data_IF_617572601346
#
_entry.id   IF_617572601346
#
_cell.length_a   1.000
_cell.length_b   1.000
_cell.length_c   1.000
_cell.angle_alpha   90.00
_cell.angle_beta   90.00
_cell.angle_gamma   90.00
#
_symmetry.space_group_name_H-M   'P 1'
#
loop_
_entity.id
_entity.type
_entity.pdbx_description
1 polymer ?
#
# COMPACT_ATOMS: atom_id res chain seq x y z
N UNK A 1 8.31 -10.17 5.50
CA UNK A 1 7.79 -9.10 6.82
C UNK A 1 6.83 -9.93 7.30
N UNK A 2 6.89 -9.69 8.89
CA UNK A 2 5.87 -10.40 9.97
C UNK A 2 5.71 -8.63 10.19
N UNK A 3 4.31 -8.31 10.49
CA UNK A 3 4.26 -7.55 10.75
C UNK A 3 2.45 -7.30 11.75
N UNK A 4 1.73 -6.04 12.49
CA UNK A 4 0.65 -6.49 13.19
C UNK A 4 -0.32 -6.56 12.14
N UNK A 5 -1.16 -7.57 11.86
CA UNK A 5 -2.32 -7.45 10.71
C UNK A 5 -3.48 -7.90 12.09
N UNK A 6 -4.00 -6.82 12.30
CA UNK A 6 -5.52 -6.83 13.18
C UNK A 6 -6.47 -6.73 12.07
N UNK A 7 -7.58 -7.62 11.39
CA UNK A 7 -8.40 -7.41 10.36
C UNK A 7 -9.33 -6.85 11.01
N UNK A 8 -9.63 -6.98 12.01
CA UNK A 8 -10.84 -6.32 12.69
C UNK A 8 -11.25 -4.64 12.74
N UNK A 9 -9.68 -3.96 12.63
CA UNK A 9 -9.51 -2.45 12.94
C UNK A 9 -8.93 -2.42 11.52
N UNK A 10 -8.80 -3.01 10.33
CA UNK A 10 -8.19 -2.63 8.92
C UNK A 10 -9.11 -2.48 8.61
N UNK A 11 -9.29 -0.91 7.36
CA UNK A 11 -9.66 -0.60 6.39
C UNK A 11 -9.61 -1.35 5.40
N UNK A 12 -8.61 -2.47 4.96
CA UNK A 12 -8.70 -3.41 4.03
C UNK A 12 -9.58 -4.60 4.26
N UNK A 13 -10.26 -4.57 5.36
CA UNK A 13 -11.11 -6.35 6.06
C UNK A 13 -12.15 -6.30 4.66
N UNK A 14 -12.05 -7.63 4.51
CA UNK A 14 -13.07 -7.88 3.76
C UNK A 14 -12.72 -7.91 2.00
N UNK A 15 -11.78 -6.90 2.21
CA UNK A 15 -11.06 -6.61 0.37
C UNK A 15 -9.42 -6.45 0.38
N UNK A 16 -9.06 -7.64 1.19
CA UNK A 16 -7.74 -7.46 1.50
C UNK A 16 -7.01 -8.64 0.63
N UNK A 17 -6.06 -8.99 -0.21
CA UNK A 17 -5.39 -10.15 -1.04
C UNK A 17 -4.97 -11.18 0.03
N UNK A 18 -4.08 -10.52 0.81
CA UNK A 18 -3.50 -11.40 2.27
C UNK A 18 -4.71 -12.32 2.66
N UNK A 19 -5.36 -11.57 3.23
CA UNK A 19 -6.70 -12.10 3.67
C UNK A 19 -7.18 -13.32 3.04
N UNK A 20 -7.66 -13.40 1.61
CA UNK A 20 -7.80 -13.50 0.62
C UNK A 20 -7.31 -15.11 0.70
N UNK A 21 -5.94 -14.54 0.22
CA UNK A 21 -4.82 -15.80 -0.03
C UNK A 21 -5.06 -16.54 1.22
N UNK A 22 -4.97 -16.25 2.39
CA UNK A 22 -4.57 -16.71 3.73
C UNK A 22 -6.07 -18.08 3.57
N UNK A 23 -7.40 -17.43 3.49
CA UNK A 23 -8.63 -18.14 3.68
C UNK A 23 -8.45 -19.27 2.40
N UNK A 24 -7.74 -19.26 1.10
CA UNK A 24 -7.89 -19.87 0.10
C UNK A 24 -6.97 -20.52 0.17
N UNK A 25 -5.83 -20.75 1.02
CA UNK A 25 -5.09 -21.96 1.25
C UNK A 25 -5.13 -22.56 2.07
N UNK A 26 -6.17 -22.30 2.94
CA UNK A 26 -6.97 -22.67 3.85
C UNK A 26 -6.00 -22.71 5.61
N UNK A 27 -5.41 -21.40 5.38
CA UNK A 27 -4.72 -20.87 6.75
C UNK A 27 -5.70 -20.63 7.53
N UNK A 28 -5.53 -21.40 8.76
CA UNK A 28 -5.91 -21.37 10.43
C UNK A 28 -5.37 -20.93 11.60
N UNK A 29 -4.06 -20.84 11.77
CA UNK A 29 -2.99 -20.63 12.62
C UNK A 29 -1.62 -20.18 12.28
N UNK A 30 -1.34 -19.66 12.88
CA UNK A 30 0.49 -19.42 12.49
C UNK A 30 0.62 -20.17 13.31
N UNK A 31 2.31 -20.80 13.02
CA UNK A 31 3.17 -22.15 13.27
C UNK A 31 3.87 -21.14 14.15
N UNK A 32 4.33 -19.93 14.13
CA UNK A 32 5.63 -18.95 14.86
C UNK A 32 4.52 -18.34 15.43
N UNK A 33 5.73 -18.20 16.62
CA UNK A 33 5.59 -17.25 17.39
C UNK A 33 5.57 -15.36 16.51
N UNK A 34 4.68 -14.63 17.20
CA UNK A 34 3.92 -13.39 16.86
C UNK A 34 5.54 -12.49 17.54
N UNK A 35 6.38 -11.68 16.61
CA UNK A 35 7.65 -10.78 16.95
C UNK A 35 6.86 -9.70 17.21
N UNK A 36 5.58 -8.97 17.21
CA UNK A 36 5.08 -7.96 17.28
C UNK A 36 6.34 -6.66 17.09
N UNK A 37 6.78 -6.15 15.88
CA UNK A 37 7.61 -5.51 15.30
C UNK A 37 7.02 -3.96 15.84
N UNK A 38 7.72 -3.00 16.23
CA UNK A 38 7.40 -1.28 16.43
C UNK A 38 7.79 -1.05 14.93
N UNK A 39 6.93 -0.56 14.10
CA UNK A 39 6.69 0.48 13.26
C UNK A 39 5.71 1.23 13.03
N UNK A 40 6.18 2.39 13.04
CA UNK A 40 5.61 3.75 12.75
C UNK A 40 4.60 3.75 11.80
N UNK A 41 3.52 4.69 11.64
CA UNK A 41 2.49 5.15 10.72
C UNK A 41 3.29 6.03 10.40
N UNK A 42 3.33 6.90 9.07
CA UNK A 42 3.33 8.04 8.59
C UNK A 42 1.78 8.57 8.20
N UNK A 43 1.58 9.84 9.05
CA UNK A 43 -0.11 10.36 8.06
C UNK A 43 0.34 11.94 7.95
N UNK A 44 1.45 12.37 7.86
CA UNK A 44 1.97 13.37 7.42
C UNK A 44 1.09 13.98 5.64
N UNK A 45 0.84 13.17 5.09
CA UNK A 45 0.28 13.57 3.62
C UNK A 45 -1.30 14.26 4.17
N UNK A 46 -1.86 15.09 3.43
CA UNK A 46 -3.41 15.73 3.60
C UNK A 46 -4.47 14.44 3.49
N UNK A 47 -4.42 13.40 2.46
CA UNK A 47 -5.42 12.56 2.39
C UNK A 47 -5.00 11.31 2.50
N UNK A 48 -4.04 10.58 2.10
CA UNK A 48 -3.08 9.27 2.94
C UNK A 48 -2.53 8.70 3.88
N UNK A 49 -2.60 8.13 4.20
CA UNK A 49 -1.82 7.34 5.19
C UNK A 49 -0.85 5.79 4.51
N UNK A 50 0.35 5.86 5.58
CA UNK A 50 1.22 4.39 5.11
C UNK A 50 1.04 4.02 6.48
N UNK A 51 0.57 2.61 7.07
CA UNK A 51 0.86 1.91 8.12
C UNK A 51 2.14 0.91 7.92
N UNK A 52 3.12 0.64 8.08
CA UNK A 52 4.55 -0.34 7.58
C UNK A 52 3.84 -1.44 8.57
N UNK A 53 3.30 -1.78 9.67
CA UNK A 53 2.46 -2.76 10.18
C UNK A 53 1.72 -3.81 9.05
N UNK A 54 0.99 -3.57 8.47
CA UNK A 54 0.42 -3.62 7.47
C UNK A 54 1.09 -3.99 6.04
N UNK A 55 2.08 -3.54 5.58
CA UNK A 55 3.44 -3.90 4.34
C UNK A 55 3.52 -5.12 4.12
N UNK A 56 3.41 -6.11 2.97
CA UNK A 56 4.01 -7.48 3.26
C UNK A 56 5.25 -7.04 1.92
N UNK A 57 5.93 -5.54 1.83
CA UNK A 57 6.97 -5.11 0.99
C UNK A 57 6.72 -5.77 -0.36
N UNK A 58 5.50 -6.16 -1.14
CA UNK A 58 5.25 -6.02 -2.27
C UNK A 58 5.83 -5.42 -3.47
N UNK A 59 6.15 -4.18 -2.78
CA UNK A 59 6.77 -3.11 -4.21
C UNK A 59 5.89 -2.46 -4.87
N UNK A 60 4.51 -2.94 -5.04
CA UNK A 60 3.20 -2.37 -5.96
C UNK A 60 3.04 -0.80 -5.54
N UNK A 61 3.54 -0.26 -4.95
CA UNK A 61 3.34 1.03 -4.41
C UNK A 61 4.62 1.51 -5.06
N UNK A 62 5.36 1.15 -5.35
CA UNK A 62 6.81 1.75 -6.16
C UNK A 62 6.85 1.66 -7.39
N UNK A 63 6.68 0.76 -7.79
CA UNK A 63 6.22 0.40 -9.44
C UNK A 63 5.09 1.53 -9.79
N UNK A 64 3.62 1.20 -9.28
CA UNK A 64 2.59 2.32 -9.73
C UNK A 64 2.90 3.57 -9.99
N UNK A 65 3.98 3.93 -8.80
CA UNK A 65 4.76 5.19 -8.81
C UNK A 65 5.56 5.80 -9.30
N UNK A 66 6.32 4.98 -10.20
CA UNK A 66 7.36 4.91 -11.03
C UNK A 66 6.56 4.93 -12.35
N UNK A 67 5.84 3.52 -12.73
CA UNK A 67 5.80 3.14 -14.34
C UNK A 67 4.55 3.67 -14.69
N UNK A 68 3.75 4.13 -13.80
CA UNK A 68 2.08 4.72 -14.26
C UNK A 68 2.45 6.25 -14.03
N UNK A 69 2.68 6.88 -12.78
CA UNK A 69 2.76 8.06 -12.30
C UNK A 69 3.52 8.77 -12.78
N UNK A 70 4.96 8.42 -12.81
CA UNK A 70 6.24 8.30 -12.88
C UNK A 70 6.81 10.06 -11.65
N UNK A 71 6.10 9.80 -10.96
CA UNK A 71 6.43 10.36 -9.65
C UNK A 71 7.59 10.40 -8.42
N UNK A 72 8.05 8.88 -8.79
CA UNK A 72 8.84 8.56 -8.19
C UNK A 72 9.02 8.47 -6.68
N UNK A 73 7.96 8.36 -6.03
CA UNK A 73 7.74 9.08 -4.50
C UNK A 73 8.05 8.06 -3.43
N UNK A 74 8.21 6.48 -4.24
CA UNK A 74 8.03 5.36 -2.99
C UNK A 74 9.75 4.47 -3.58
N UNK A 75 10.44 4.17 -2.33
CA UNK A 75 11.76 3.06 -2.93
C UNK A 75 11.54 2.20 -1.54
N UNK A 76 12.42 1.08 -2.09
CA UNK A 76 12.75 0.64 -0.43
C UNK A 76 14.10 0.65 0.31
N UNK A 77 14.03 1.15 1.41
CA UNK A 77 14.89 1.19 2.59
C UNK A 77 15.48 0.37 3.07
N UNK A 78 16.90 0.63 3.86
CA UNK A 78 17.50 -0.95 4.18
C UNK A 78 17.34 -2.40 4.21
N UNK A 79 18.13 -2.98 4.77
CA UNK A 79 17.71 -4.36 4.22
C UNK A 79 17.62 -5.47 5.47
N UNK A 80 17.34 -6.23 4.62
CA UNK A 80 16.99 -7.66 5.97
C UNK A 80 15.64 -7.74 6.55
N UNK A 81 15.80 -7.69 7.70
CA UNK A 81 14.30 -7.27 8.30
C UNK A 81 13.90 -6.14 8.52
N UNK A 82 14.54 -5.16 8.76
CA UNK A 82 14.56 -3.56 8.38
C UNK A 82 13.99 -3.26 7.36
N UNK A 83 13.70 -3.76 6.15
CA UNK A 83 13.28 -3.43 5.09
C UNK A 83 11.90 -2.78 5.04
N UNK A 84 11.68 -1.47 4.69
CA UNK A 84 10.41 -0.58 4.32
C UNK A 84 9.81 0.14 3.69
N UNK A 85 9.34 0.33 3.40
CA UNK A 85 8.77 1.30 2.03
C UNK A 85 8.36 2.70 2.63
N UNK A 86 9.73 3.42 1.64
CA UNK A 86 10.46 4.52 2.07
C UNK A 86 9.59 5.82 1.31
N UNK A 87 8.96 7.04 1.75
CA UNK A 87 8.86 8.16 0.86
C UNK A 87 10.02 9.24 0.84
N UNK A 88 10.41 9.41 -0.63
CA UNK A 88 11.63 10.63 -0.87
C UNK A 88 12.97 10.21 -0.16
N UNK A 89 13.37 11.06 0.20
CA UNK A 89 14.74 10.86 0.90
C UNK A 89 14.67 10.45 2.42
N UNK A 90 14.01 9.28 2.80
CA UNK A 90 13.30 8.85 4.25
C UNK A 90 12.50 10.05 5.17
N UNK A 91 12.12 11.09 4.29
CA UNK A 91 10.91 11.98 5.26
C UNK A 91 9.90 11.78 4.84
N UNK A 92 8.92 12.34 5.50
CA UNK A 92 7.62 12.29 5.92
C UNK A 92 6.97 12.67 4.67
N UNK A 93 5.54 11.77 3.81
CA UNK A 93 4.99 11.72 2.92
C UNK A 93 4.61 12.54 2.37
N UNK A 94 4.02 13.67 3.05
CA UNK A 94 3.16 15.06 3.21
C UNK A 94 4.03 15.95 2.63
N UNK A 95 5.63 15.69 2.69
CA UNK A 95 6.95 16.68 2.44
C UNK A 95 7.19 16.72 1.38
N UNK A 96 7.14 15.24 0.79
CA UNK A 96 7.47 15.00 -0.92
C UNK A 96 7.02 15.73 -2.05
N UNK A 97 7.62 16.57 -2.25
CA UNK A 97 7.14 17.43 -3.81
C UNK A 97 6.89 16.59 -4.98
N UNK A 98 7.37 15.79 -4.80
CA UNK A 98 7.05 14.53 -6.21
C UNK A 98 5.58 14.39 -6.04
N UNK A 99 5.07 14.49 -4.90
CA UNK A 99 3.63 13.14 -4.45
C UNK A 99 2.66 14.36 -5.49
N UNK A 100 2.10 13.80 -6.87
CA UNK A 100 1.03 14.35 -7.31
C UNK A 100 -0.27 14.04 -6.62
N UNK A 101 -0.67 13.51 -5.07
CA UNK A 101 -2.07 13.12 -4.38
C UNK A 101 -2.35 11.94 -5.67
N UNK A 102 -1.73 11.68 -6.73
CA UNK A 102 -2.52 10.84 -7.25
C UNK A 102 -3.77 9.51 -6.77
N UNK A 103 -2.91 8.90 -5.62
CA UNK A 103 -4.04 8.08 -5.25
C UNK A 103 -3.80 6.39 -5.82
N UNK A 104 -2.93 6.55 -6.79
CA UNK A 104 -2.78 5.24 -7.41
C UNK A 104 -1.79 4.02 -6.57
N UNK A 105 -1.00 4.73 -5.44
CA UNK A 105 -0.51 3.71 -4.64
C UNK A 105 -1.13 3.23 -3.45
N UNK A 106 -2.47 4.01 -3.62
CA UNK A 106 -4.07 3.35 -2.54
C UNK A 106 -4.09 2.29 -3.00
N UNK A 107 -4.43 2.62 -4.75
CA UNK A 107 -5.64 1.59 -5.57
C UNK A 107 -4.17 0.51 -5.12
N UNK A 108 -3.43 0.39 -5.37
CA UNK A 108 -2.79 -0.73 -6.11
C UNK A 108 -2.01 -1.52 -5.11
N UNK A 109 -2.17 -1.17 -3.58
CA UNK A 109 -1.73 -1.58 -2.76
C UNK A 109 -2.58 -2.80 -1.94
N UNK A 110 -1.97 -4.15 -2.05
CA UNK A 110 -2.91 -5.53 -1.87
C UNK A 110 -3.32 -5.77 -0.45
N UNK A 111 -3.25 -4.62 0.31
CA UNK A 111 -3.44 -4.74 1.93
C UNK A 111 -3.48 -3.45 2.29
N UNK A 112 -4.10 -3.43 4.18
CA UNK A 112 -4.33 -1.53 4.26
C UNK A 112 -3.42 -1.04 4.93
N UNK A 113 -1.77 -0.88 3.64
CA UNK A 113 -1.10 -0.23 4.37
C UNK A 113 -0.91 0.82 3.89
N UNK A 114 -1.00 1.12 2.78
CA UNK A 114 -1.69 2.60 1.90
C UNK A 114 -3.18 2.68 2.27
N UNK A 115 -4.22 4.16 2.52
CA UNK A 115 -4.95 4.32 2.93
C UNK A 115 -5.60 5.69 2.80
N UNK A 116 -6.24 5.92 2.35
CA UNK A 116 -7.18 7.18 2.44
C UNK A 116 -7.34 7.49 4.14
N UNK A 117 -6.88 8.39 4.51
CA UNK A 117 -7.61 8.67 6.15
C UNK A 117 -8.54 8.85 6.37
N UNK A 118 -9.77 9.29 5.14
CA UNK A 118 -11.05 9.11 5.22
C UNK A 118 -11.70 8.05 5.51
N UNK A 119 -11.16 7.03 5.09
CA UNK A 119 -11.41 5.60 5.30
C UNK A 119 -11.78 4.61 6.53
N UNK A 120 -13.23 4.32 7.24
CA UNK A 120 -13.46 3.46 8.00
C UNK A 120 -12.58 2.28 8.00
N UNK A 121 -13.13 0.93 9.08
CA UNK A 121 -12.72 -0.63 8.63
C UNK A 121 -13.77 -1.25 7.34
N UNK A 122 -12.55 -1.68 6.44
CA UNK A 122 -13.41 -2.57 5.49
C UNK A 122 -13.77 -1.58 4.08
N UNK A 123 -13.70 -0.23 4.44
CA UNK A 123 -14.44 0.57 3.66
C UNK A 123 -13.28 1.07 1.97
N UNK A 124 -12.36 0.08 2.30
CA UNK A 124 -11.05 0.13 1.42
C UNK A 124 -11.51 -0.85 0.27
N UNK A 125 -11.92 -0.08 -0.80
CA UNK A 125 -12.35 -1.23 -2.13
C UNK A 125 -11.13 -1.35 -3.39
N UNK A 126 -10.53 -2.59 -3.66
CA UNK A 126 -9.85 -2.63 -4.55
C UNK A 126 -10.40 -2.94 -5.54
N UNK A 127 -9.91 -1.98 -6.83
CA UNK A 127 -10.62 -2.05 -7.95
C UNK A 127 -9.24 -1.99 -9.23
N UNK A 128 -9.04 -3.57 -9.45
CA UNK A 128 -8.11 -3.76 -10.54
C UNK A 128 -8.49 -3.13 -11.71
N UNK A 129 -9.38 -2.68 -12.26
CA UNK A 129 -9.92 -2.56 -13.64
C UNK A 129 -9.63 -1.08 -13.85
N UNK A 130 -9.60 0.08 -12.49
CA UNK A 130 -9.30 0.90 -12.61
C UNK A 130 -7.32 0.95 -13.17
N UNK A 131 -6.82 0.51 -12.67
CA UNK A 131 -5.54 0.29 -12.22
C UNK A 131 -5.17 -0.06 -14.30
N UNK A 132 -5.71 -1.47 -14.80
CA UNK A 132 -5.31 -1.65 -16.15
C UNK A 132 -5.80 -0.79 -17.20
N UNK A 133 -7.22 -0.15 -16.93
CA UNK A 133 -7.74 1.33 -17.69
C UNK A 133 -6.41 2.08 -18.12
N UNK A 134 -5.82 2.28 -16.77
CA UNK A 134 -5.02 3.59 -16.71
C UNK A 134 -3.53 3.15 -17.24
N UNK A 135 -3.23 2.23 -17.63
CA UNK A 135 -1.90 1.45 -18.26
C UNK A 135 -2.36 1.18 -19.96
N UNK A 136 -3.37 1.06 -19.97
CA UNK A 136 -4.24 0.92 -21.59
C UNK A 136 -4.83 2.44 -21.99
N UNK A 137 -4.67 3.14 -21.54
CA UNK A 137 -5.11 4.57 -21.93
C UNK A 137 -3.52 5.11 -21.98
N UNK A 138 -2.61 4.91 -20.97
CA UNK A 138 -1.12 5.70 -21.64
C UNK A 138 -0.41 4.69 -22.81
N UNK A 139 -0.87 3.48 -22.81
CA UNK A 139 0.11 2.57 -23.99
C UNK A 139 -0.92 3.06 -24.75
N UNK A 140 -1.83 3.55 -25.52
CA UNK A 140 -2.59 3.62 -26.31
C UNK A 140 -2.58 5.49 -27.10
N UNK A 141 -2.37 6.05 -25.87
CA UNK A 141 -2.10 7.18 -25.97
C UNK A 141 -3.47 7.86 -26.19
N UNK A 142 -4.89 7.27 -25.52
CA UNK A 142 -6.00 7.98 -24.83
C UNK A 142 -6.20 8.98 -24.03
N UNK A 143 -5.86 9.73 -24.31
CA UNK A 143 -5.90 10.81 -22.65
C UNK A 143 -7.00 11.54 -23.05
N UNK A 144 -8.15 11.19 -22.90
CA UNK A 144 -9.42 11.69 -23.22
C UNK A 144 -10.67 11.16 -22.47
N UNK A 145 -11.16 11.85 -21.71
CA UNK A 145 -12.73 11.16 -21.05
C UNK A 145 -13.66 10.88 -21.73
#
# INVERSE_FOLDING_TARGET
AEGNHVCSICVANGNCELQDTAIQVGMDHSRFDYRFPDRSMDLSHDQFGIDHNRCILCTRCVRVCDEIEGAHVWDVAQRGEHCYIVSGMDQPWGTVDACTSCGKCVDACPTGAIFNKSSTTGEKVRDREKLEFLVNARENKQWSR
#
